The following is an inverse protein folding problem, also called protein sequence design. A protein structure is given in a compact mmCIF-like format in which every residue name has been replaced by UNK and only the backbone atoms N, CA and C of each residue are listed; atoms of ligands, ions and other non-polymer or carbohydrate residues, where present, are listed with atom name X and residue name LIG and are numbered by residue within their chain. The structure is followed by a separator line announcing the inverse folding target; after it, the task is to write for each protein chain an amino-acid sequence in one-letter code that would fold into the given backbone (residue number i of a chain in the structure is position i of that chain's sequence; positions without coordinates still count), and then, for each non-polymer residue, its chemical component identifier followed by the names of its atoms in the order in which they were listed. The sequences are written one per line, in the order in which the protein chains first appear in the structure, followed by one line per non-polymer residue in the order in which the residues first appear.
data_IF_665420058855
#
_entry.id   IF_665420058855
#
_cell.length_a   1.000
_cell.length_b   1.000
_cell.length_c   1.000
_cell.angle_alpha   90.00
_cell.angle_beta   90.00
_cell.angle_gamma   90.00
#
_symmetry.space_group_name_H-M   'P 1'
#
loop_
_entity.id
_entity.type
_entity.pdbx_description
1 polymer ?
#
# COMPACT_ATOMS: atom_id res chain seq x y z
N UNK A 1 -22.25 -11.92 -6.72
CA UNK A 1 -21.75 -11.62 -5.33
C UNK A 1 -20.37 -10.12 -5.74
N UNK A 2 -20.99 -9.40 -4.82
CA UNK A 2 -20.28 -7.76 -4.52
C UNK A 2 -18.64 -7.84 -4.87
N UNK A 3 -18.02 -7.06 -5.49
CA UNK A 3 -16.87 -7.42 -5.19
C UNK A 3 -16.10 -6.61 -4.02
N UNK A 4 -15.80 -7.00 -3.34
CA UNK A 4 -15.22 -6.45 -1.52
C UNK A 4 -14.12 -5.18 -2.35
N UNK A 5 -14.42 -3.86 -1.96
CA UNK A 5 -13.08 -2.81 -2.39
C UNK A 5 -11.89 -3.32 -1.96
N UNK A 6 -11.43 -3.39 -2.92
CA UNK A 6 -9.81 -3.60 -2.59
C UNK A 6 -8.53 -2.70 -2.80
N UNK A 7 -7.20 -2.52 -2.50
CA UNK A 7 -6.49 -2.06 -2.74
C UNK A 7 -5.14 -2.72 -3.74
N UNK A 8 -4.35 -2.32 -4.60
CA UNK A 8 -3.32 -3.10 -4.79
C UNK A 8 -2.37 -2.12 -4.56
N UNK A 9 -1.13 -2.77 -3.83
CA UNK A 9 -0.17 -1.73 -3.72
C UNK A 9 1.34 -2.41 -4.02
N UNK A 10 1.86 -1.78 -4.94
CA UNK A 10 3.34 -1.89 -4.95
C UNK A 10 4.64 -1.06 -4.54
N UNK A 11 5.37 -1.93 -3.57
CA UNK A 11 6.10 -1.55 -3.10
C UNK A 11 7.82 -2.19 -3.04
N UNK A 12 8.95 -1.30 -2.81
CA UNK A 12 9.92 -2.18 -2.45
C UNK A 12 10.75 -2.23 -1.41
N UNK A 13 10.79 -3.80 -1.05
CA UNK A 13 11.33 -4.15 0.45
C UNK A 13 12.83 -3.34 0.73
N UNK A 14 13.03 -2.63 1.65
CA UNK A 14 13.92 -2.52 1.67
C UNK A 14 15.59 -3.20 2.54
N UNK A 15 15.06 -3.59 2.80
CA UNK A 15 16.12 -5.04 3.16
C UNK A 15 16.39 -5.57 2.28
N UNK A 16 15.70 -6.14 1.18
CA UNK A 16 16.34 -7.10 0.10
C UNK A 16 16.40 -6.38 -1.27
N UNK A 17 15.68 -5.10 -1.28
CA UNK A 17 15.73 -4.50 -2.17
C UNK A 17 14.59 -5.26 -3.51
N UNK A 18 13.68 -6.02 -3.06
CA UNK A 18 13.10 -7.03 -3.87
C UNK A 18 11.54 -5.65 -3.70
N UNK A 19 11.40 -5.71 -5.29
CA UNK A 19 9.63 -4.96 -5.75
C UNK A 19 8.74 -6.07 -5.81
N UNK A 20 7.59 -5.71 -4.55
CA UNK A 20 6.33 -6.74 -5.12
C UNK A 20 5.13 -5.96 -5.23
N UNK A 21 4.12 -6.62 -5.47
CA UNK A 21 2.50 -6.29 -5.56
C UNK A 21 1.73 -6.91 -4.58
N UNK A 22 1.10 -6.72 -3.76
CA UNK A 22 0.13 -7.61 -2.59
C UNK A 22 -1.04 -6.40 -3.07
N UNK A 23 -2.50 -7.76 -3.21
CA UNK A 23 -3.96 -6.88 -3.12
C UNK A 23 -4.28 -6.78 -1.32
N UNK A 24 -5.16 -6.27 -1.08
CA UNK A 24 -5.17 -6.00 0.23
C UNK A 24 -6.75 -5.23 0.04
N UNK A 25 -7.64 -6.00 0.77
CA UNK A 25 -9.20 -5.61 1.18
C UNK A 25 -8.68 -3.87 1.56
N UNK A 26 -9.92 -2.95 1.45
CA UNK A 26 -9.82 -1.76 1.85
C UNK A 26 -10.20 -1.77 3.30
N UNK A 27 -10.98 -2.03 3.62
CA UNK A 27 -11.62 -2.31 5.10
C UNK A 27 -10.32 -3.01 6.02
N UNK A 28 -9.69 -4.03 5.73
CA UNK A 28 -8.49 -4.15 6.27
C UNK A 28 -6.98 -3.07 6.53
N UNK A 29 -7.05 -2.06 5.32
CA UNK A 29 -6.07 -1.08 5.42
C UNK A 29 -6.64 0.18 6.09
N UNK A 30 -7.78 -0.01 6.00
CA UNK A 30 -8.34 1.23 6.84
C UNK A 30 -8.70 1.24 8.44
N UNK A 31 -8.95 -0.36 8.58
CA UNK A 31 -9.59 -0.60 9.84
C UNK A 31 -8.98 -1.82 10.50
N UNK A 32 -8.04 -2.38 10.23
CA UNK A 32 -7.19 -3.88 10.42
C UNK A 32 -5.87 -3.59 10.63
N UNK A 33 -5.31 -4.39 10.58
CA UNK A 33 -3.77 -4.66 10.65
C UNK A 33 -3.52 -5.79 9.31
N UNK A 34 -2.39 -4.92 8.76
CA UNK A 34 -2.04 -6.17 7.66
C UNK A 34 -0.77 -5.91 7.40
N UNK A 35 -0.11 -6.92 7.37
CA UNK A 35 1.08 -7.94 7.14
C UNK A 35 1.35 -8.55 5.46
N UNK A 36 2.45 -8.36 5.13
CA UNK A 36 2.49 -8.51 3.73
C UNK A 36 3.64 -9.34 3.74
N UNK A 37 3.80 -10.81 3.29
CA UNK A 37 5.28 -11.43 2.82
C UNK A 37 5.68 -11.36 1.77
N UNK A 38 6.98 -10.55 1.95
CA UNK A 38 7.99 -10.36 0.61
C UNK A 38 8.73 -11.45 0.24
N UNK A 39 8.40 -11.85 -1.31
CA UNK A 39 9.08 -12.78 -2.03
C UNK A 39 10.54 -13.01 -1.47
N UNK A 40 11.03 -11.84 -1.52
CA UNK A 40 12.59 -11.83 -1.43
C UNK A 40 13.05 -12.34 -0.12
N UNK A 41 12.84 -11.78 0.64
CA UNK A 41 13.46 -12.39 2.12
C UNK A 41 12.30 -13.05 3.19
N UNK A 42 11.83 -13.47 2.59
CA UNK A 42 10.40 -14.43 3.18
C UNK A 42 9.96 -13.89 4.36
N UNK A 43 10.33 -12.40 4.96
CA UNK A 43 9.46 -11.69 6.20
C UNK A 43 8.36 -11.34 6.32
N UNK A 44 7.79 -11.18 7.01
CA UNK A 44 6.66 -10.88 6.88
C UNK A 44 6.76 -8.47 7.32
N UNK A 45 6.55 -7.77 6.27
CA UNK A 45 6.31 -6.73 6.45
C UNK A 45 4.78 -5.62 6.98
N UNK A 46 5.43 -4.88 8.14
CA UNK A 46 3.82 -4.20 8.36
C UNK A 46 3.62 -2.98 7.50
N UNK A 47 2.11 -2.91 7.09
CA UNK A 47 1.44 -1.93 6.13
C UNK A 47 0.97 -1.07 6.61
N UNK A 48 -0.04 -1.80 7.78
CA UNK A 48 -1.20 -0.90 8.43
C UNK A 48 -1.34 -1.50 9.54
N UNK A 49 -1.31 -0.83 10.56
CA UNK A 49 -1.81 -1.55 12.24
C UNK A 49 -2.78 0.02 12.90
N UNK A 50 -3.82 -0.75 12.77
CA UNK A 50 -4.70 0.21 13.31
C UNK A 50 -5.70 -0.69 14.51
N UNK A 51 -5.27 -1.63 14.65
CA UNK A 51 -5.57 -2.73 16.26
C UNK A 51 -4.98 -2.74 16.64
N UNK A 52 -3.85 -1.88 16.70
CA UNK A 52 -2.31 -1.84 18.04
C UNK A 52 -1.72 -2.82 18.54
N UNK A 53 -1.59 -3.93 17.11
CA UNK A 53 -0.98 -5.09 17.39
C UNK A 53 0.34 -4.91 17.95
N UNK A 54 0.63 -4.42 16.85
CA UNK A 54 2.60 -4.32 17.52
C UNK A 54 3.31 -2.42 17.35
N UNK A 55 1.98 -2.02 17.57
CA UNK A 55 2.31 -0.27 17.80
C UNK A 55 1.23 0.02 19.10
N UNK A 56 1.38 1.06 20.01
CA UNK A 56 0.34 1.82 20.78
C UNK A 56 0.00 2.69 20.43
N UNK A 57 0.61 3.30 19.40
CA UNK A 57 0.24 4.46 18.27
C UNK A 57 -0.35 3.43 16.67
N UNK A 58 -1.70 4.43 16.42
CA UNK A 58 -2.18 3.68 14.81
C UNK A 58 -1.28 4.35 13.94
N UNK A 59 -0.69 3.24 13.66
CA UNK A 59 0.58 3.77 12.44
C UNK A 59 0.00 3.28 11.07
N UNK A 60 -0.35 4.17 9.82
CA UNK A 60 -0.22 4.11 8.71
C UNK A 60 1.00 3.66 7.92
N UNK A 61 1.01 3.42 6.39
CA UNK A 61 1.48 3.42 5.40
C UNK A 61 1.92 4.80 5.23
N UNK A 62 0.72 5.86 4.96
CA UNK A 62 0.65 7.04 4.96
C UNK A 62 1.71 8.16 6.09
N UNK A 63 1.33 7.54 7.56
CA UNK A 63 2.22 8.48 8.58
C UNK A 63 3.51 8.10 8.63
N UNK A 64 3.83 6.80 7.92
CA UNK A 64 5.62 6.77 8.26
C UNK A 64 6.24 7.55 6.68
N UNK A 65 5.21 7.58 5.48
CA UNK A 65 5.91 8.06 4.57
C UNK A 65 6.04 9.64 4.89
N UNK A 66 4.87 10.25 5.30
CA UNK A 66 4.85 11.43 5.79
C UNK A 66 6.17 12.05 7.00
N UNK A 67 6.33 10.98 7.89
CA UNK A 67 7.18 11.38 8.56
C UNK A 67 8.82 11.55 8.13
N UNK A 68 8.94 10.55 6.61
CA UNK A 68 10.40 10.17 6.39
C UNK A 68 10.19 11.20 5.06
N UNK A 69 9.40 12.21 4.92
CA UNK A 69 9.19 13.36 3.94
C UNK A 69 9.32 12.55 2.23
N UNK A 70 8.50 11.56 2.57
CA UNK A 70 8.35 11.06 1.05
C UNK A 70 6.78 11.03 0.79
N UNK A 71 6.62 11.49 -0.58
CA UNK A 71 5.32 11.83 -1.31
C UNK A 71 4.39 10.10 -1.62
N UNK A 72 3.43 9.81 -0.88
CA UNK A 72 2.39 8.46 -1.31
C UNK A 72 1.53 9.02 -2.20
N UNK A 73 1.72 8.25 -3.64
CA UNK A 73 0.78 8.33 -5.05
C UNK A 73 -0.23 7.60 -4.22
N UNK A 74 -1.44 8.48 -4.76
CA UNK A 74 -2.96 7.39 -4.47
C UNK A 74 -3.51 7.50 -5.79
N UNK A 75 -4.12 6.24 -6.28
CA UNK A 75 -4.37 6.14 -7.22
C UNK A 75 -5.92 5.59 -7.48
N UNK A 76 -6.81 5.77 -7.62
CA UNK A 76 -8.44 5.52 -7.53
C UNK A 76 -9.07 5.36 -8.64
N UNK A 77 -9.14 4.01 -9.40
CA UNK A 77 -9.64 3.05 -10.08
C UNK A 77 -11.52 2.72 -9.92
N UNK A 78 -12.04 4.14 -10.02
CA UNK A 78 -13.34 3.37 -10.49
C UNK A 78 -13.67 3.53 -11.63
N UNK A 79 -14.78 2.77 -12.69
CA UNK A 79 -15.16 2.48 -13.43
C UNK A 79 -16.02 3.21 -14.10
N UNK A 80 -15.79 4.65 -14.24
CA UNK A 80 -16.30 5.18 -15.44
C UNK A 80 -15.93 6.56 -15.03
N UNK A 81 -14.86 6.73 -14.47
CA UNK A 81 -14.08 8.13 -14.45
C UNK A 81 -12.54 7.83 -13.76
N UNK A 82 -11.32 7.80 -14.23
CA UNK A 82 -10.30 8.83 -14.53
C UNK A 82 -8.97 8.49 -14.94
N UNK A 83 -8.23 9.63 -15.30
CA UNK A 83 -7.55 9.88 -15.52
C UNK A 83 -6.11 9.85 -14.84
N UNK A 84 -4.81 9.53 -14.69
CA UNK A 84 -3.91 9.85 -13.57
C UNK A 84 -2.72 10.96 -14.28
N UNK A 85 -3.14 11.88 -14.43
CA UNK A 85 -1.66 13.09 -14.54
C UNK A 85 -0.70 13.59 -13.58
N UNK A 86 0.53 13.27 -13.78
CA UNK A 86 1.27 13.59 -12.90
C UNK A 86 2.40 14.55 -12.97
N UNK A 87 2.68 15.39 -12.28
CA UNK A 87 2.85 16.56 -12.35
C UNK A 87 4.98 16.28 -12.93
N UNK A 88 5.19 15.22 -12.95
CA UNK A 88 6.39 14.79 -13.38
C UNK A 88 6.21 13.73 -14.77
N UNK A 89 5.12 13.35 -15.29
CA UNK A 89 4.97 12.85 -16.35
C UNK A 89 4.65 11.49 -16.04
N UNK A 90 5.13 10.65 -15.05
CA UNK A 90 5.44 9.18 -14.80
C UNK A 90 4.38 8.57 -15.02
N UNK A 91 4.19 7.85 -15.78
CA UNK A 91 2.71 6.64 -16.22
C UNK A 91 3.28 4.82 -15.17
N UNK A 92 2.41 4.65 -14.76
CA UNK A 92 2.77 2.82 -14.38
C UNK A 92 1.92 1.88 -15.43
N UNK A 93 2.70 1.70 -16.65
CA UNK A 93 2.33 0.80 -17.48
C UNK A 93 2.12 -0.51 -16.63
N UNK A 94 0.56 -1.00 -16.85
CA UNK A 94 0.23 -2.62 -16.46
C UNK A 94 1.24 -3.51 -17.25
N UNK A 95 2.17 -4.34 -16.96
CA UNK A 95 2.20 -5.63 -17.52
C UNK A 95 1.62 -6.89 -17.13
#
# INVERSE_FOLDING_TARGET
REEVPSYEMTFTCKACSTRSSHRMSKQGYHHGTILITCPGCKNRHLIADHLKIFSDKRITLEDILAQKGQLLKKGALDSESDMEFWEDGTQTERT
#
